data_IF_938642103470
#
_entry.id   IF_938642103470
#
_cell.length_a   1.000
_cell.length_b   1.000
_cell.length_c   1.000
_cell.angle_alpha   90.00
_cell.angle_beta   90.00
_cell.angle_gamma   90.00
#
_symmetry.space_group_name_H-M   'P 1'
#
loop_
_entity.id
_entity.type
_entity.pdbx_description
1 polymer ?
#
# COMPACT_ATOMS: atom_id res chain seq x y z
N UNK A 1 67.40 -87.30 30.96
CA UNK A 1 67.75 -85.91 30.10
C UNK A 1 66.21 -85.47 31.24
N UNK A 2 66.29 -84.35 31.37
CA UNK A 2 64.99 -83.92 32.59
C UNK A 2 64.04 -82.74 31.99
N UNK A 3 62.47 -83.13 31.93
CA UNK A 3 61.82 -82.11 30.95
C UNK A 3 62.11 -80.45 31.47
N UNK A 4 62.28 -80.66 32.77
CA UNK A 4 62.61 -79.04 32.96
C UNK A 4 64.21 -78.21 31.91
N UNK A 5 64.88 -78.71 32.34
CA UNK A 5 66.23 -78.76 30.97
C UNK A 5 66.08 -78.71 29.43
N UNK A 6 64.80 -78.74 28.82
CA UNK A 6 64.32 -78.88 27.75
C UNK A 6 63.28 -77.80 27.92
N UNK A 7 62.61 -77.25 29.17
CA UNK A 7 61.71 -75.81 29.27
C UNK A 7 62.59 -75.00 29.05
N UNK A 8 63.95 -74.48 29.57
CA UNK A 8 64.49 -73.68 30.24
C UNK A 8 65.56 -73.55 29.05
N UNK A 9 65.93 -74.59 28.29
CA UNK A 9 66.49 -74.73 26.85
C UNK A 9 65.40 -74.02 25.50
N UNK A 10 64.71 -74.27 25.71
CA UNK A 10 63.07 -73.74 24.80
C UNK A 10 63.35 -72.35 25.07
N UNK A 11 63.91 -71.76 26.24
CA UNK A 11 63.43 -70.20 26.86
C UNK A 11 64.43 -69.61 26.72
N UNK A 12 65.78 -70.32 26.57
CA UNK A 12 67.16 -69.24 26.28
C UNK A 12 66.91 -69.06 24.74
N UNK A 13 67.07 -70.24 23.63
CA UNK A 13 66.60 -70.28 22.43
C UNK A 13 65.47 -69.33 21.96
N UNK A 14 64.94 -68.82 23.23
CA UNK A 14 63.62 -68.43 23.21
C UNK A 14 63.48 -66.62 23.41
N UNK A 15 65.49 -66.21 23.62
CA UNK A 15 65.84 -65.02 23.82
C UNK A 15 65.58 -64.01 22.33
N UNK A 16 65.00 -63.44 21.69
CA UNK A 16 65.67 -62.92 20.55
C UNK A 16 66.79 -62.69 20.72
N UNK A 17 67.56 -62.77 19.47
CA UNK A 17 68.69 -62.98 18.91
C UNK A 17 68.87 -61.20 18.84
N UNK A 18 70.35 -60.94 19.51
CA UNK A 18 71.12 -59.38 19.38
C UNK A 18 70.51 -58.98 17.96
N UNK A 19 70.56 -59.70 16.75
CA UNK A 19 70.55 -59.05 15.20
C UNK A 19 68.84 -58.91 15.48
N UNK A 20 68.09 -59.57 16.34
CA UNK A 20 66.28 -59.81 15.89
C UNK A 20 65.52 -58.28 16.73
N UNK A 21 66.44 -58.01 18.03
CA UNK A 21 66.34 -56.81 19.05
C UNK A 21 66.96 -55.72 18.00
N UNK A 22 67.92 -55.82 17.25
CA UNK A 22 68.36 -54.67 16.21
C UNK A 22 67.67 -54.39 15.23
N UNK A 23 66.67 -55.36 14.51
CA UNK A 23 66.08 -55.62 13.30
C UNK A 23 64.58 -55.04 13.85
N UNK A 24 64.15 -55.17 15.36
CA UNK A 24 62.95 -54.54 16.06
C UNK A 24 63.03 -52.94 16.32
N UNK A 25 64.36 -52.85 16.72
CA UNK A 25 64.63 -51.15 16.96
C UNK A 25 65.18 -50.37 15.79
N UNK A 26 65.51 -50.96 14.31
CA UNK A 26 65.54 -50.18 13.10
C UNK A 26 63.91 -49.90 12.82
N UNK A 27 63.40 -51.00 12.56
CA UNK A 27 61.47 -50.98 12.72
C UNK A 27 60.86 -50.19 13.17
N UNK A 28 61.25 -50.02 14.41
CA UNK A 28 60.58 -49.35 15.48
C UNK A 28 60.91 -47.70 15.57
N UNK A 29 62.06 -47.30 14.76
CA UNK A 29 63.15 -46.39 13.95
C UNK A 29 62.57 -45.83 12.78
N UNK A 30 62.38 -46.53 11.97
CA UNK A 30 61.69 -46.52 10.62
C UNK A 30 60.25 -46.29 11.00
N UNK A 31 59.45 -46.36 11.83
CA UNK A 31 57.74 -46.61 12.04
C UNK A 31 57.55 -44.60 12.99
N UNK A 32 58.65 -44.84 13.82
CA UNK A 32 58.96 -43.21 14.38
C UNK A 32 59.09 -41.88 13.38
N UNK A 33 60.07 -42.50 12.76
CA UNK A 33 60.37 -41.38 11.57
C UNK A 33 59.10 -41.27 10.39
N UNK A 34 58.33 -42.01 10.09
CA UNK A 34 57.23 -41.86 9.36
C UNK A 34 55.73 -41.54 10.34
N UNK A 35 55.51 -41.64 11.32
CA UNK A 35 54.67 -40.59 12.54
C UNK A 35 55.59 -39.19 12.14
N UNK A 36 56.86 -38.96 12.49
CA UNK A 36 57.34 -37.74 12.92
C UNK A 36 56.82 -37.24 11.44
N UNK A 37 57.02 -37.95 10.18
CA UNK A 37 56.87 -36.94 9.12
C UNK A 37 55.12 -36.86 8.30
N UNK A 38 54.21 -37.87 9.21
CA UNK A 38 52.58 -37.67 9.16
C UNK A 38 52.53 -36.24 10.06
N UNK A 39 53.16 -36.18 11.56
CA UNK A 39 52.43 -35.34 12.00
C UNK A 39 53.00 -33.94 11.99
N UNK A 40 54.11 -33.85 10.83
CA UNK A 40 54.43 -32.94 10.55
C UNK A 40 53.43 -32.45 9.23
N UNK A 41 53.14 -33.03 8.20
CA UNK A 41 52.28 -33.17 7.41
C UNK A 41 51.09 -32.46 7.90
N UNK A 42 50.21 -33.29 9.07
CA UNK A 42 49.29 -32.78 9.48
C UNK A 42 49.32 -31.11 10.28
N UNK A 43 50.07 -30.92 10.65
CA UNK A 43 50.59 -29.43 11.52
C UNK A 43 50.43 -28.55 10.25
N UNK A 44 51.42 -29.07 8.69
CA UNK A 44 51.36 -27.86 7.78
C UNK A 44 50.26 -27.70 7.36
N UNK A 45 49.23 -28.93 7.59
CA UNK A 45 47.78 -28.82 6.72
C UNK A 45 46.94 -28.24 7.74
N UNK A 46 47.19 -28.24 8.70
CA UNK A 46 46.49 -27.89 10.09
C UNK A 46 46.70 -25.96 9.76
N UNK A 47 47.87 -25.87 9.90
CA UNK A 47 48.63 -24.18 9.77
C UNK A 47 47.82 -23.53 8.18
N UNK A 48 47.92 -24.29 7.48
CA UNK A 48 47.36 -24.00 6.49
C UNK A 48 45.67 -23.59 6.66
N UNK A 49 45.43 -24.50 6.95
CA UNK A 49 43.83 -24.02 6.95
C UNK A 49 43.04 -23.12 8.11
N UNK A 50 44.12 -22.43 9.17
CA UNK A 50 44.32 -21.68 10.28
C UNK A 50 44.58 -20.03 9.45
N UNK A 51 45.53 -20.28 8.78
CA UNK A 51 45.66 -19.15 7.73
C UNK A 51 44.48 -18.75 6.88
N UNK A 52 43.68 -19.57 6.16
CA UNK A 52 42.76 -19.44 5.25
C UNK A 52 41.36 -19.02 6.35
N UNK A 53 41.21 -19.32 7.57
CA UNK A 53 40.23 -19.13 8.16
C UNK A 53 40.78 -17.53 8.90
N UNK A 54 41.83 -17.39 9.11
CA UNK A 54 42.52 -15.91 9.68
C UNK A 54 42.29 -15.05 7.94
N UNK A 55 42.41 -15.28 7.53
CA UNK A 55 42.12 -14.38 6.09
C UNK A 55 40.49 -14.04 6.35
N UNK A 56 39.81 -14.94 5.81
CA UNK A 56 38.73 -14.64 5.59
C UNK A 56 37.45 -14.60 7.12
N UNK A 57 38.27 -14.33 8.13
CA UNK A 57 37.53 -13.99 9.17
C UNK A 57 37.05 -12.51 9.19
N UNK A 58 38.35 -11.89 8.71
CA UNK A 58 38.36 -9.87 8.34
C UNK A 58 37.09 -9.54 7.21
N UNK A 59 36.83 -10.57 6.63
CA UNK A 59 35.75 -10.29 5.26
C UNK A 59 34.90 -10.41 5.83
N UNK A 60 34.15 -11.41 6.51
CA UNK A 60 33.05 -11.70 7.41
C UNK A 60 32.19 -10.71 7.97
N UNK A 61 33.89 -10.13 8.91
CA UNK A 61 33.19 -9.52 10.04
C UNK A 61 32.72 -7.56 8.96
N UNK A 62 33.36 -7.49 7.95
CA UNK A 62 33.43 -6.27 7.08
C UNK A 62 31.82 -6.36 6.42
N UNK A 63 31.76 -7.43 5.99
CA UNK A 63 30.84 -7.97 5.45
C UNK A 63 29.20 -7.91 6.52
N UNK A 64 29.68 -8.40 7.30
CA UNK A 64 28.47 -7.85 8.66
C UNK A 64 27.99 -6.95 9.12
N UNK A 65 28.78 -5.70 8.99
CA UNK A 65 28.88 -4.40 9.58
C UNK A 65 28.32 -3.59 8.04
N UNK A 66 28.79 -4.15 6.88
CA UNK A 66 28.46 -3.19 5.68
C UNK A 66 26.89 -3.49 5.50
N UNK A 67 26.21 -5.08 5.97
CA UNK A 67 25.25 -5.69 5.78
C UNK A 67 24.06 -4.86 7.09
N UNK A 68 25.11 -4.45 8.12
CA UNK A 68 24.30 -3.81 9.26
C UNK A 68 23.73 -2.55 9.05
N UNK A 69 25.37 -1.72 8.27
CA UNK A 69 24.33 -0.58 7.62
C UNK A 69 23.16 -0.66 6.63
N UNK A 70 23.32 -1.08 5.83
CA UNK A 70 22.11 -1.23 4.71
C UNK A 70 20.74 -1.63 5.19
N UNK A 71 21.04 -2.42 6.41
CA UNK A 71 19.66 -2.81 6.81
C UNK A 71 19.28 -1.43 8.10
N UNK A 72 19.71 -0.90 8.39
CA UNK A 72 19.86 0.43 9.25
C UNK A 72 19.26 1.39 8.21
N UNK A 73 19.62 1.59 6.75
CA UNK A 73 19.46 2.55 5.56
C UNK A 73 18.21 2.22 5.53
N UNK A 74 17.89 0.99 5.02
CA UNK A 74 16.73 0.18 4.81
C UNK A 74 15.22 0.61 5.79
N UNK A 75 15.65 0.58 6.76
CA UNK A 75 15.04 1.06 8.00
C UNK A 75 14.49 2.37 7.84
N UNK A 76 15.33 3.39 7.79
CA UNK A 76 15.42 4.92 7.36
C UNK A 76 14.02 4.92 6.52
N UNK A 77 15.06 4.56 5.09
CA UNK A 77 14.13 5.09 4.01
C UNK A 77 12.53 4.34 4.10
N UNK A 78 12.37 3.34 5.11
CA UNK A 78 10.76 2.72 5.03
C UNK A 78 10.12 3.87 6.01
N UNK A 79 10.87 3.98 7.05
CA UNK A 79 10.23 5.39 7.60
C UNK A 79 10.01 6.58 7.16
N UNK A 80 10.85 7.11 6.05
CA UNK A 80 10.52 7.85 5.59
C UNK A 80 9.33 8.12 4.44
N UNK A 81 9.21 6.72 3.78
CA UNK A 81 8.57 6.47 2.85
C UNK A 81 6.74 6.66 3.77
N UNK A 82 7.40 5.93 4.86
CA UNK A 82 5.42 6.03 5.54
C UNK A 82 5.28 7.22 5.77
N UNK A 83 6.04 8.09 6.55
CA UNK A 83 5.97 9.41 7.03
C UNK A 83 5.03 10.21 5.54
N UNK A 84 6.10 10.14 4.25
CA UNK A 84 5.59 10.87 3.24
C UNK A 84 4.57 10.50 2.66
N UNK A 85 4.17 8.88 2.84
CA UNK A 85 2.74 8.50 2.50
C UNK A 85 1.65 9.33 3.57
N UNK A 86 1.22 9.23 4.64
CA UNK A 86 0.99 9.91 5.57
C UNK A 86 0.39 11.29 5.18
N UNK A 87 1.73 11.71 5.20
CA UNK A 87 1.51 13.38 4.61
C UNK A 87 0.84 13.60 3.32
N UNK A 88 1.20 12.92 1.89
CA UNK A 88 0.44 13.07 0.95
C UNK A 88 -1.15 12.20 1.44
N UNK A 89 -1.36 11.44 2.04
CA UNK A 89 -2.66 11.12 2.34
C UNK A 89 -3.48 12.51 3.26
N UNK A 90 -2.65 13.06 4.11
CA UNK A 90 -3.86 14.32 5.09
C UNK A 90 -3.75 15.33 4.13
N UNK A 91 -2.69 15.89 3.06
CA UNK A 91 -2.72 16.67 2.07
C UNK A 91 -3.78 16.27 1.17
N UNK A 92 -4.17 15.20 0.67
CA UNK A 92 -5.66 15.13 -0.41
C UNK A 92 -6.54 14.92 0.57
N UNK A 93 -6.77 14.92 1.54
CA UNK A 93 -8.20 15.16 2.68
C UNK A 93 -7.86 16.45 2.76
N UNK A 94 -6.98 17.04 3.01
CA UNK A 94 -7.19 18.54 2.89
C UNK A 94 -7.71 19.11 1.78
N UNK A 95 -7.26 18.80 0.32
CA UNK A 95 -7.51 19.14 -0.26
C UNK A 95 -8.77 18.41 -0.92
N UNK A 96 -9.65 17.61 -0.96
CA UNK A 96 -10.89 17.53 -1.09
C UNK A 96 -11.98 18.17 -0.10
N UNK A 97 -11.18 18.59 1.32
CA UNK A 97 -12.32 19.24 1.81
C UNK A 97 -12.11 20.50 1.60
N UNK A 98 -11.01 21.75 0.78
CA UNK A 98 -10.81 22.50 0.58
C UNK A 98 -11.79 23.06 -0.72
N UNK A 99 -11.49 21.56 -1.75
CA UNK A 99 -12.73 21.61 -3.27
C UNK A 99 -14.05 21.76 -2.87
N UNK A 100 -14.04 20.66 -1.86
CA UNK A 100 -16.00 21.20 -1.37
C UNK A 100 -16.16 21.96 -0.70
N UNK A 101 -15.48 22.95 0.30
CA UNK A 101 -15.75 23.97 0.65
C UNK A 101 -15.99 25.53 -0.60
N UNK A 102 -14.87 25.30 -1.31
CA UNK A 102 -14.95 26.08 -2.80
C UNK A 102 -16.39 26.30 -3.54
N UNK A 103 -16.70 24.70 -3.94
CA UNK A 103 -17.58 24.58 -4.47
C UNK A 103 -19.20 25.04 -3.41
N UNK A 104 -19.03 24.90 -2.31
CA UNK A 104 -20.43 25.11 -1.70
C UNK A 104 -19.94 26.89 -1.76
N UNK A 105 -19.13 27.51 -1.59
CA UNK A 105 -19.14 28.98 -1.85
C UNK A 105 -19.13 29.85 -3.20
N UNK A 106 -18.98 29.17 -3.89
CA UNK A 106 -19.34 28.64 -5.67
C UNK A 106 -20.92 29.17 -5.90
N UNK A 107 -21.64 28.18 -5.31
CA UNK A 107 -22.85 28.08 -5.21
C UNK A 107 -23.25 29.39 -4.38
N UNK A 108 -23.18 29.09 -3.33
CA UNK A 108 -23.37 30.44 -2.01
C UNK A 108 -23.40 32.08 -3.58
N UNK A 109 -21.93 32.06 -4.00
CA UNK A 109 -21.69 33.38 -4.90
C UNK A 109 -22.86 33.56 -5.48
N UNK A 110 -23.47 32.38 -6.62
CA UNK A 110 -23.80 32.32 -7.50
C UNK A 110 -25.02 33.01 -7.18
N UNK A 111 -25.93 31.99 -6.13
CA UNK A 111 -27.30 32.23 -5.54
C UNK A 111 -27.30 33.81 -4.81
N UNK A 112 -26.59 34.26 -4.27
CA UNK A 112 -26.05 35.93 -3.68
C UNK A 112 -26.50 37.37 -4.97
N UNK A 113 -25.79 36.60 -6.07
CA UNK A 113 -25.87 37.33 -7.08
C UNK A 113 -26.85 37.32 -7.79
N UNK A 114 -27.80 36.16 -8.27
CA UNK A 114 -29.01 36.37 -8.53
C UNK A 114 -30.06 36.99 -7.52
N UNK A 115 -29.62 37.11 -6.28
CA UNK A 115 -30.47 37.60 -5.70
C UNK A 115 -30.45 39.13 -5.52
N UNK A 116 -28.91 39.61 -5.53
CA UNK A 116 -28.78 41.25 -6.03
C UNK A 116 -29.31 41.75 -7.58
N UNK A 117 -29.37 40.83 -8.04
CA UNK A 117 -29.88 41.19 -9.46
C UNK A 117 -31.29 41.38 -9.30
N UNK A 118 -31.69 40.85 -8.98
CA UNK A 118 -33.27 40.65 -8.90
C UNK A 118 -33.93 42.17 -7.43
N UNK A 119 -33.11 42.06 -6.53
CA UNK A 119 -33.09 43.67 -5.65
C UNK A 119 -32.78 44.88 -6.78
N UNK A 120 -31.96 44.47 -7.21
CA UNK A 120 -31.91 45.62 -8.11
C UNK A 120 -32.68 45.78 -8.93
N UNK A 121 -33.07 45.08 -9.96
CA UNK A 121 -34.05 45.01 -10.65
C UNK A 121 -35.47 45.48 -9.83
N UNK A 122 -35.76 45.19 -8.56
CA UNK A 122 -37.10 45.94 -7.81
C UNK A 122 -36.96 46.79 -7.56
N UNK A 123 -36.02 47.82 -6.92
CA UNK A 123 -35.43 49.06 -6.65
C UNK A 123 -35.54 49.97 -8.01
N UNK A 124 -34.80 49.04 -9.08
CA UNK A 124 -35.36 50.11 -10.33
C UNK A 124 -36.64 50.08 -10.65
N UNK A 125 -37.59 49.29 -10.53
CA UNK A 125 -39.11 49.28 -11.15
C UNK A 125 -39.75 49.95 -9.60
N UNK A 126 -39.37 49.70 -8.70
CA UNK A 126 -40.05 50.51 -7.47
C UNK A 126 -39.80 52.30 -7.98
N UNK A 127 -38.79 52.59 -8.21
CA UNK A 127 -38.34 54.37 -8.44
C UNK A 127 -38.85 54.60 -9.86
N UNK A 128 -38.97 53.79 -11.05
CA UNK A 128 -39.88 54.26 -12.03
C UNK A 128 -41.30 54.45 -11.95
N UNK A 129 -41.73 53.76 -10.81
CA UNK A 129 -43.16 53.70 -10.29
C UNK A 129 -43.71 55.01 -10.01
N UNK A 130 -42.66 55.60 -8.63
CA UNK A 130 -42.65 56.54 -8.33
C UNK A 130 -42.51 57.72 -9.04
N UNK A 131 -41.40 57.82 -9.93
CA UNK A 131 -41.31 58.79 -10.98
C UNK A 131 -42.94 59.12 -11.93
N UNK A 132 -43.89 57.84 -11.82
CA UNK A 132 -44.92 58.11 -12.54
C UNK A 132 -44.72 57.65 -13.94
N UNK A 133 -43.67 57.45 -14.73
CA UNK A 133 -43.58 56.73 -15.84
C UNK A 133 -44.44 55.57 -16.09
N UNK A 134 -44.96 56.05 -17.69
CA UNK A 134 -45.98 54.67 -18.32
C UNK A 134 -45.49 53.53 -18.22
N UNK A 135 -46.32 52.77 -17.96
CA UNK A 135 -46.42 50.85 -17.61
C UNK A 135 -45.61 50.46 -18.99
N UNK A 136 -45.71 51.43 -20.23
CA UNK A 136 -44.68 51.06 -21.41
C UNK A 136 -43.26 50.78 -21.66
N UNK A 137 -42.50 52.42 -21.06
CA UNK A 137 -41.11 52.14 -20.64
C UNK A 137 -40.81 51.70 -19.41
N UNK A 138 -41.29 51.27 -18.64
CA UNK A 138 -41.30 50.41 -17.45
C UNK A 138 -40.40 49.21 -18.21
N UNK A 139 -41.29 48.33 -19.31
CA UNK A 139 -41.05 47.00 -19.63
C UNK A 139 -40.06 46.87 -20.83
N UNK A 140 -39.77 47.75 -21.64
CA UNK A 140 -38.14 48.35 -22.31
C UNK A 140 -37.15 48.41 -21.22
N UNK A 141 -37.14 48.76 -19.87
CA UNK A 141 -36.02 48.68 -19.02
C UNK A 141 -35.86 46.61 -18.76
N UNK A 142 -36.73 46.79 -18.58
CA UNK A 142 -36.54 44.86 -18.06
C UNK A 142 -36.19 44.07 -18.93
N UNK A 143 -36.32 44.15 -20.20
CA UNK A 143 -36.03 43.46 -21.45
C UNK A 143 -34.72 43.89 -22.31
N UNK A 144 -33.69 44.92 -21.89
CA UNK A 144 -32.34 45.08 -22.29
C UNK A 144 -31.47 44.62 -21.83
N UNK A 145 -31.77 43.79 -20.65
CA UNK A 145 -30.80 42.94 -19.65
C UNK A 145 -30.66 41.75 -19.89
N UNK A 146 -31.68 41.08 -20.83
CA UNK A 146 -31.31 39.61 -20.70
C UNK A 146 -30.91 38.96 -21.92
N UNK A 147 -29.25 38.51 -22.11
CA UNK A 147 -28.82 37.89 -23.15
C UNK A 147 -29.79 36.09 -23.29
N UNK A 148 -30.36 36.30 -24.45
CA UNK A 148 -30.91 34.82 -24.94
C UNK A 148 -29.92 34.10 -25.36
N UNK A 149 -29.90 33.19 -24.02
CA UNK A 149 -29.46 31.52 -24.48
C UNK A 149 -30.23 30.53 -23.71
N UNK A 150 -30.63 30.00 -24.93
CA UNK A 150 -30.97 28.51 -24.76
C UNK A 150 -31.77 27.85 -23.92
N UNK A 151 -32.38 26.77 -24.28
CA UNK A 151 -32.53 25.76 -24.43
C UNK A 151 -33.96 25.18 -24.52
N UNK A 152 -34.43 24.39 -26.08
CA UNK A 152 -35.66 24.29 -26.46
C UNK A 152 -35.23 22.32 -25.67
N UNK A 153 -36.31 22.02 -24.57
CA UNK A 153 -36.24 20.90 -23.66
C UNK A 153 -37.55 21.06 -23.02
N UNK A 154 -38.18 21.37 -23.36
CA UNK A 154 -39.65 21.18 -22.52
C UNK A 154 -40.88 22.11 -22.45
N UNK A 155 -41.83 21.89 -23.74
CA UNK A 155 -42.07 23.17 -24.25
C UNK A 155 -43.64 23.63 -23.15
N UNK A 156 -44.04 22.15 -22.75
CA UNK A 156 -44.99 22.43 -21.27
C UNK A 156 -44.83 22.41 -20.00
N UNK A 157 -43.62 22.21 -19.38
CA UNK A 157 -43.05 22.86 -18.01
C UNK A 157 -42.79 24.67 -18.32
N UNK A 158 -41.63 24.80 -19.36
CA UNK A 158 -41.88 26.81 -19.43
C UNK A 158 -42.84 27.29 -19.47
N UNK A 159 -43.94 26.34 -20.56
CA UNK A 159 -45.34 26.82 -20.69
C UNK A 159 -45.97 27.61 -19.37
N UNK A 160 -45.85 26.60 -18.24
CA UNK A 160 -46.45 26.72 -17.26
C UNK A 160 -45.92 27.34 -15.99
N UNK A 161 -44.42 27.66 -16.33
CA UNK A 161 -43.48 28.57 -15.57
C UNK A 161 -43.70 29.88 -16.30
N UNK A 162 -43.96 30.08 -17.44
CA UNK A 162 -43.76 31.56 -18.08
C UNK A 162 -45.53 31.69 -17.91
N UNK A 163 -45.81 30.87 -18.36
CA UNK A 163 -47.47 31.36 -17.87
C UNK A 163 -48.82 31.90 -16.94
N UNK A 164 -48.25 31.03 -15.74
CA UNK A 164 -48.88 31.10 -14.86
C UNK A 164 -47.67 31.89 -13.19
N UNK A 165 -46.65 31.83 -13.50
CA UNK A 165 -44.92 32.38 -12.76
C UNK A 165 -44.66 33.49 -13.04
N UNK A 166 -45.23 34.13 -14.56
CA UNK A 166 -44.36 35.59 -14.76
C UNK A 166 -45.60 36.65 -14.91
N UNK A 167 -47.13 36.52 -14.85
CA UNK A 167 -48.01 36.95 -14.92
C UNK A 167 -48.29 37.42 -13.85
N UNK A 168 -48.65 39.00 -13.53
CA UNK A 168 -49.03 38.83 -11.76
C UNK A 168 -49.62 40.20 -11.79
N UNK A 169 -51.64 40.65 -11.74
CA UNK A 169 -52.08 41.48 -11.70
C UNK A 169 -51.88 42.64 -10.66
N UNK A 170 -51.11 42.30 -9.12
CA UNK A 170 -51.61 42.75 -7.98
C UNK A 170 -49.91 42.32 -6.98
N UNK A 171 -49.48 43.19 -6.60
CA UNK A 171 -47.81 43.24 -5.17
C UNK A 171 -47.94 42.16 -4.53
N UNK A 172 -49.02 41.48 -4.09
CA UNK A 172 -49.54 40.77 -3.62
C UNK A 172 -49.68 39.22 -3.99
N UNK A 173 -49.67 39.15 -5.06
CA UNK A 173 -49.81 38.25 -5.97
C UNK A 173 -48.46 37.43 -6.40
N UNK A 174 -48.04 38.89 -6.74
CA UNK A 174 -46.10 38.42 -7.05
C UNK A 174 -45.74 37.92 -5.60
N UNK A 175 -46.23 38.66 -4.49
CA UNK A 175 -45.13 38.29 -2.59
C UNK A 175 -45.67 36.87 -2.90
N UNK A 176 -47.05 36.20 -2.93
CA UNK A 176 -47.23 34.20 -2.57
C UNK A 176 -46.85 33.70 -3.84
N UNK A 177 -46.79 34.21 -5.11
CA UNK A 177 -45.61 33.37 -5.54
C UNK A 177 -44.41 33.23 -5.88
N UNK A 178 -43.66 34.20 -5.19
CA UNK A 178 -42.07 34.41 -4.80
C UNK A 178 -42.56 33.50 -3.70
N UNK A 179 -43.11 33.51 -2.49
CA UNK A 179 -43.11 32.71 -1.06
C UNK A 179 -43.38 31.19 -1.74
N UNK A 180 -44.38 30.85 -2.62
CA UNK A 180 -44.45 29.30 -2.95
C UNK A 180 -43.15 29.13 -3.78
N UNK A 181 -42.48 29.78 -4.74
CA UNK A 181 -41.32 29.19 -5.86
C UNK A 181 -40.26 29.35 -4.69
N UNK A 182 -40.12 29.82 -3.60
CA UNK A 182 -38.86 29.61 -2.80
C UNK A 182 -39.18 28.50 -1.90
N UNK A 183 -40.34 28.43 -2.01
CA UNK A 183 -40.78 26.69 -1.36
C UNK A 183 -40.18 25.72 -1.82
N UNK A 184 -40.83 25.84 -3.19
CA UNK A 184 -40.63 24.75 -4.22
C UNK A 184 -39.07 24.59 -4.42
N UNK A 185 -38.36 25.65 -4.87
CA UNK A 185 -36.57 25.77 -4.87
C UNK A 185 -36.07 24.80 -3.26
N UNK A 186 -36.34 24.91 -2.47
CA UNK A 186 -35.84 24.32 -0.58
C UNK A 186 -36.57 23.16 -0.65
N UNK A 187 -37.57 22.71 -1.21
CA UNK A 187 -38.15 21.38 -1.73
C UNK A 187 -37.17 20.48 -1.93
N UNK A 188 -36.81 20.95 -3.98
CA UNK A 188 -36.02 20.81 -4.35
C UNK A 188 -34.47 20.69 -4.26
N UNK A 189 -34.02 21.88 -3.37
CA UNK A 189 -32.55 21.30 -2.77
C UNK A 189 -32.42 20.48 -1.43
N UNK A 190 -33.55 20.19 -1.15
CA UNK A 190 -33.61 19.13 0.33
C UNK A 190 -33.89 17.83 -1.02
N UNK A 191 -34.36 17.55 -1.51
CA UNK A 191 -34.70 16.38 -2.12
C UNK A 191 -33.20 15.87 -3.12
N UNK A 192 -32.68 16.86 -3.69
CA UNK A 192 -31.46 16.35 -4.59
C UNK A 192 -30.66 16.73 -3.20
N UNK A 193 -30.10 17.49 -2.43
CA UNK A 193 -29.46 16.86 -1.33
C UNK A 193 -29.90 15.11 -0.59
N UNK A 194 -30.46 14.84 -0.34
CA UNK A 194 -30.99 13.17 -0.12
C UNK A 194 -30.81 12.01 -0.93
N UNK A 195 -31.23 12.71 -1.99
CA UNK A 195 -30.59 11.76 -3.21
C UNK A 195 -29.23 11.84 -3.36
N UNK A 196 -28.58 12.86 -3.47
CA UNK A 196 -26.89 12.44 -3.35
C UNK A 196 -26.05 12.04 -2.25
N UNK A 197 -27.14 11.74 -0.97
CA UNK A 197 -26.22 11.25 -0.02
C UNK A 197 -26.74 9.89 0.01
N UNK A 198 -28.02 9.73 -0.65
CA UNK A 198 -28.31 7.85 -1.14
C UNK A 198 -27.32 7.55 -2.17
N UNK A 199 -27.09 8.64 -2.94
CA UNK A 199 -26.06 8.07 -3.97
C UNK A 199 -24.60 7.54 -3.36
N UNK A 200 -24.33 8.39 -2.48
CA UNK A 200 -22.97 8.66 -1.30
C UNK A 200 -23.01 6.88 -1.13
N UNK A 201 -24.28 6.74 -0.07
CA UNK A 201 -24.63 5.52 0.76
C UNK A 201 -24.64 4.47 0.04
N UNK A 202 -24.76 4.21 -1.54
CA UNK A 202 -25.30 3.09 -2.38
C UNK A 202 -23.88 2.79 -2.87
N UNK A 203 -23.19 3.92 -2.83
CA UNK A 203 -21.75 3.73 -3.47
C UNK A 203 -20.39 3.20 -2.69
N UNK A 204 -20.84 3.81 -1.42
CA UNK A 204 -19.48 3.19 -0.27
C UNK A 204 -20.18 1.64 0.18
N UNK A 205 -21.47 1.62 0.10
CA UNK A 205 -21.88 0.09 0.58
C UNK A 205 -20.76 -0.72 -0.96
N UNK A 206 -21.12 -0.06 -2.23
CA UNK A 206 -20.82 -1.49 -3.12
C UNK A 206 -19.41 -1.45 -3.15
N UNK A 207 -18.88 -0.49 -2.93
CA UNK A 207 -17.08 -0.49 -2.62
C UNK A 207 -16.93 -1.60 -1.45
N UNK A 208 -17.10 -1.21 -0.59
CA UNK A 208 -17.37 -1.98 1.04
C UNK A 208 -17.37 -3.82 0.32
N UNK A 209 -18.41 -3.79 -0.56
CA UNK A 209 -18.51 -5.42 -1.12
C UNK A 209 -18.06 -5.77 -1.88
N UNK A 210 -16.95 -4.86 -2.58
CA UNK A 210 -15.80 -4.98 -3.78
C UNK A 210 -14.64 -5.23 -3.08
N UNK A 211 -14.42 -4.52 -1.79
CA UNK A 211 -13.08 -4.67 -0.94
C UNK A 211 -13.14 -6.21 -0.53
N UNK A 212 -13.97 -6.45 0.25
CA UNK A 212 -14.67 -7.90 0.61
C UNK A 212 -14.44 -8.65 0.10
N UNK A 213 -14.99 -9.12 -1.20
CA UNK A 213 -14.44 -9.47 -2.33
C UNK A 213 -13.30 -10.30 -2.54
N UNK A 214 -12.66 -8.99 -3.08
CA UNK A 214 -11.12 -8.73 -3.49
C UNK A 214 -10.48 -10.05 -2.09
N UNK A 215 -11.25 -9.23 -0.88
CA UNK A 215 -10.14 -9.66 0.39
C UNK A 215 -10.32 -11.46 0.22
N UNK A 216 -11.44 -11.70 0.37
CA UNK A 216 -12.25 -13.20 0.11
C UNK A 216 -10.70 -13.83 -1.25
N UNK A 217 -11.07 -13.18 -2.35
CA UNK A 217 -10.33 -13.90 -3.49
C UNK A 217 -8.40 -14.04 -3.12
N UNK A 218 -8.59 -13.24 -2.26
CA UNK A 218 -6.54 -12.87 -1.61
C UNK A 218 -6.38 -13.98 -0.76
N UNK A 219 -7.07 -13.83 -0.01
CA UNK A 219 -7.28 -15.30 0.97
C UNK A 219 -7.23 -16.79 0.21
N UNK A 220 -7.86 -16.76 -0.46
CA UNK A 220 -8.18 -18.44 -1.35
C UNK A 220 -7.34 -18.57 -2.22
N UNK A 221 -6.11 -17.57 -3.17
CA UNK A 221 -5.16 -17.36 -3.40
C UNK A 221 -3.75 -17.87 -2.40
N UNK A 222 -4.14 -17.28 -1.44
CA UNK A 222 -3.19 -17.44 -0.26
C UNK A 222 -2.64 -18.79 0.00
N UNK A 223 -3.81 -19.60 0.38
CA UNK A 223 -4.29 -20.85 0.92
C UNK A 223 -3.68 -21.93 -0.49
N UNK A 224 -4.28 -21.53 -1.36
CA UNK A 224 -3.69 -21.98 -3.10
C UNK A 224 -2.04 -22.33 -2.91
N UNK A 225 -1.12 -20.58 -2.54
CA UNK A 225 -0.18 -21.12 -2.84
C UNK A 225 0.38 -21.43 -1.30
N UNK A 226 -0.13 -22.06 0.26
CA UNK A 226 0.44 -22.96 0.79
C UNK A 226 0.27 -24.04 0.65
N UNK A 227 -1.01 -24.89 0.24
CA UNK A 227 -1.34 -26.07 -0.29
C UNK A 227 0.26 -26.40 -1.71
N UNK A 228 -0.12 -25.57 -2.51
CA UNK A 228 1.26 -26.27 -3.32
C UNK A 228 2.50 -25.88 -2.88
N UNK A 229 2.85 -25.25 -2.00
CA UNK A 229 3.92 -24.82 -1.05
C UNK A 229 4.39 -26.24 -0.45
N UNK A 230 3.28 -26.76 0.05
CA UNK A 230 2.99 -27.91 1.14
C UNK A 230 3.60 -28.74 0.13
N UNK A 231 2.71 -29.42 -0.95
CA UNK A 231 3.29 -30.27 -2.58
C UNK A 231 4.49 -30.39 -2.85
N UNK A 232 4.74 -28.72 -3.12
CA UNK A 232 6.49 -29.19 -3.17
C UNK A 232 7.51 -29.57 -2.00
N UNK A 233 7.51 -29.51 -1.03
CA UNK A 233 8.02 -29.66 0.27
C UNK A 233 7.76 -31.13 0.30
N UNK A 234 6.85 -31.79 -0.06
CA UNK A 234 6.25 -33.06 0.07
C UNK A 234 7.35 -33.99 -1.39
N UNK A 235 7.05 -33.47 -2.74
CA UNK A 235 8.07 -33.81 -3.30
C UNK A 235 9.42 -33.87 -3.42
N UNK A 236 9.69 -32.63 -2.22
CA UNK A 236 11.22 -32.88 -2.27
C UNK A 236 11.96 -33.39 -1.64
N UNK A 237 10.77 -33.94 -0.11
CA UNK A 237 11.33 -34.51 0.71
C UNK A 237 11.60 -36.50 -0.15
N UNK A 238 10.13 -36.55 -0.72
CA UNK A 238 10.19 -37.77 -1.63
C UNK A 238 11.20 -38.31 -2.70
N UNK A 239 11.82 -36.88 -3.19
CA UNK A 239 13.30 -36.87 -4.05
C UNK A 239 14.40 -37.05 -3.49
N UNK A 240 14.61 -36.64 -2.49
CA UNK A 240 15.55 -36.81 -0.62
C UNK A 240 15.84 -38.05 -0.74
N UNK A 241 14.58 -38.54 -0.43
CA UNK A 241 14.40 -40.23 -0.40
C UNK A 241 14.75 -40.76 -1.47
N UNK A 242 14.77 -40.85 -1.89
CA UNK A 242 15.17 -41.85 -3.37
C UNK A 242 16.54 -41.50 -3.68
N UNK A 243 16.88 -40.22 -3.20
CA UNK A 243 18.31 -40.01 -3.90
C UNK A 243 19.75 -41.13 -2.96
N UNK A 244 19.07 -40.86 -1.58
CA UNK A 244 19.58 -41.55 -0.47
C UNK A 244 19.34 -43.40 -0.79
N UNK A 245 18.37 -44.03 -1.50
CA UNK A 245 18.56 -45.60 -2.05
C UNK A 245 18.99 -45.97 -3.12
N UNK A 246 19.44 -45.04 -4.03
CA UNK A 246 20.49 -45.29 -5.14
C UNK A 246 21.95 -45.22 -4.24
#
# INVERSE_FOLDING_TARGET
LSPTAAAVSRMQKSGKTFTQVYSDYVKLQEELAAEKRENQRITESLTGILQEIDERAPLLQKQREEYEAICQEATQLAEQLTTAMRDREELAQQAEDARLHRERVDRENVALKKESERLALQVQTLLAKQQGLPPSEIAKLSTMQSPSHTAANHPQVEHIITSQLTTFRDIQELQQQNQRLLKVTQDLATRLEQEEDRRKQTHSELESEAIAEAQQLIEALRDRLQTAHLRIDSYMRERDLLRRML
#
